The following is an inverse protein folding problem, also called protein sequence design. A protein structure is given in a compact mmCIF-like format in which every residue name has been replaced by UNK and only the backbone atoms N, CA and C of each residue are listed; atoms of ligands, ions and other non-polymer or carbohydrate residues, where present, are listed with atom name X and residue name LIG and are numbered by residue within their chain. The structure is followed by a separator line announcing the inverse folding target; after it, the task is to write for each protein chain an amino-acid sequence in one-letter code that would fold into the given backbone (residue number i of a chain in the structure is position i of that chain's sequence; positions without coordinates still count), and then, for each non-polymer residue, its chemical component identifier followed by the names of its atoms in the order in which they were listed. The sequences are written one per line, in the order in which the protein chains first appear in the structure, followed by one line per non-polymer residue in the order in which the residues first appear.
data_IF_505180732354
#
_entry.id   IF_505180732354
#
_cell.length_a   1.000
_cell.length_b   1.000
_cell.length_c   1.000
_cell.angle_alpha   90.00
_cell.angle_beta   90.00
_cell.angle_gamma   90.00
#
_symmetry.space_group_name_H-M   'P 1'
#
loop_
_entity.id
_entity.type
_entity.pdbx_description
1 polymer ?
#
# COMPACT_ATOMS: atom_id res chain seq x y z
N UNK A 1 -43.81 -20.88 -9.44
CA UNK A 1 -43.56 -19.81 -8.10
C UNK A 1 -41.78 -20.67 -7.46
N UNK A 2 -40.90 -20.89 -8.73
CA UNK A 2 -39.70 -21.67 -8.44
C UNK A 2 -38.52 -20.82 -8.12
N UNK A 3 -38.82 -19.51 -7.78
CA UNK A 3 -37.37 -18.92 -7.81
C UNK A 3 -36.88 -18.72 -5.77
N UNK A 4 -36.21 -19.46 -5.73
CA UNK A 4 -35.96 -19.75 -4.37
C UNK A 4 -34.96 -18.71 -3.57
N UNK A 5 -34.60 -18.47 -2.62
CA UNK A 5 -32.95 -17.15 -2.48
C UNK A 5 -31.83 -17.90 -3.06
N UNK A 6 -31.46 -19.48 -2.81
CA UNK A 6 -30.41 -20.16 -3.29
C UNK A 6 -30.39 -19.85 -4.67
N UNK A 7 -31.30 -20.14 -5.61
CA UNK A 7 -31.44 -19.57 -6.96
C UNK A 7 -30.89 -18.16 -7.39
N UNK A 8 -31.63 -17.19 -6.70
CA UNK A 8 -31.02 -16.16 -6.85
C UNK A 8 -29.32 -16.03 -6.42
N UNK A 9 -29.16 -16.41 -5.25
CA UNK A 9 -27.48 -16.10 -5.05
C UNK A 9 -26.53 -16.69 -5.47
N UNK A 10 -26.77 -18.00 -6.42
CA UNK A 10 -26.39 -18.63 -7.50
C UNK A 10 -26.17 -17.78 -8.72
N UNK A 11 -27.69 -17.42 -9.42
CA UNK A 11 -27.28 -16.13 -10.58
C UNK A 11 -26.62 -15.20 -10.38
N UNK A 12 -26.19 -14.84 -9.59
CA UNK A 12 -25.77 -13.53 -9.13
C UNK A 12 -24.25 -13.89 -9.09
N UNK A 13 -23.78 -15.20 -8.52
CA UNK A 13 -22.71 -15.19 -8.25
C UNK A 13 -21.86 -15.33 -9.74
N UNK A 14 -22.93 -15.79 -10.39
CA UNK A 14 -22.47 -16.06 -12.34
C UNK A 14 -22.08 -15.39 -12.83
N UNK A 15 -23.07 -14.47 -12.72
CA UNK A 15 -23.64 -12.96 -13.23
C UNK A 15 -21.83 -12.16 -12.92
N UNK A 16 -21.57 -11.86 -11.85
CA UNK A 16 -20.30 -11.70 -11.62
C UNK A 16 -19.12 -12.19 -11.60
N UNK A 17 -19.26 -13.27 -12.16
CA UNK A 17 -17.71 -13.71 -12.76
C UNK A 17 -17.53 -13.51 -14.30
N UNK A 18 -18.94 -13.88 -14.61
CA UNK A 18 -18.63 -13.32 -16.21
C UNK A 18 -18.41 -11.72 -16.63
N UNK A 19 -19.11 -11.05 -15.58
CA UNK A 19 -18.53 -9.21 -15.91
C UNK A 19 -17.53 -9.12 -15.48
N UNK A 20 -16.47 -9.88 -13.99
CA UNK A 20 -15.59 -9.40 -13.60
C UNK A 20 -13.86 -9.99 -14.61
N UNK A 21 -14.63 -10.94 -15.72
CA UNK A 21 -13.61 -11.33 -16.71
C UNK A 21 -13.91 -10.36 -17.76
N UNK A 22 -15.06 -9.41 -18.01
CA UNK A 22 -14.91 -8.28 -19.27
C UNK A 22 -14.49 -7.17 -18.88
N UNK A 23 -14.40 -7.10 -17.30
CA UNK A 23 -14.24 -5.62 -16.58
C UNK A 23 -12.55 -5.36 -16.32
N UNK A 24 -12.00 -6.48 -17.02
CA UNK A 24 -10.39 -6.14 -16.95
C UNK A 24 -9.96 -6.17 -15.65
N UNK A 25 -10.20 -7.27 -14.83
CA UNK A 25 -9.58 -7.32 -13.55
C UNK A 25 -8.41 -6.56 -12.94
N UNK A 26 -7.91 -6.07 -12.54
CA UNK A 26 -6.53 -5.73 -11.77
C UNK A 26 -6.02 -6.17 -10.42
N UNK A 27 -5.11 -6.31 -10.33
CA UNK A 27 -4.38 -6.85 -8.98
C UNK A 27 -4.16 -5.53 -8.64
N UNK A 28 -4.92 -5.49 -7.18
CA UNK A 28 -3.98 -4.37 -6.15
C UNK A 28 -3.31 -4.65 -4.99
N UNK A 29 -2.88 -4.08 -4.67
CA UNK A 29 -1.56 -4.37 -3.57
C UNK A 29 -1.75 -3.06 -2.40
N UNK A 30 -1.37 -3.40 -1.38
CA UNK A 30 -1.49 -2.47 -0.07
C UNK A 30 -0.56 -1.27 -0.28
N UNK A 31 -0.93 -0.23 0.06
CA UNK A 31 -0.15 0.74 0.20
C UNK A 31 -0.01 1.25 1.55
N UNK A 32 0.79 1.46 2.20
CA UNK A 32 1.18 1.65 3.09
C UNK A 32 1.24 3.30 4.07
N UNK A 33 1.17 4.24 4.29
CA UNK A 33 1.63 5.52 4.98
C UNK A 33 2.37 5.26 6.07
N UNK A 34 3.93 5.96 5.85
CA UNK A 34 4.91 5.57 6.66
C UNK A 34 5.39 7.23 7.82
N UNK A 35 5.63 7.43 8.61
CA UNK A 35 6.41 8.51 9.32
C UNK A 35 8.05 7.89 9.64
N UNK A 36 8.72 8.58 9.08
CA UNK A 36 10.08 8.20 9.60
C UNK A 36 10.67 9.32 10.12
N UNK A 37 11.75 9.00 11.61
CA UNK A 37 11.83 10.68 12.40
C UNK A 37 13.39 9.71 12.24
N UNK A 38 14.03 11.01 11.78
CA UNK A 38 15.81 10.35 11.36
C UNK A 38 16.51 12.12 11.72
N UNK A 39 17.60 11.44 12.33
CA UNK A 39 18.89 13.01 12.32
C UNK A 39 19.25 13.47 10.75
N UNK A 40 19.36 14.54 10.75
CA UNK A 40 18.96 15.55 9.34
C UNK A 40 20.79 14.86 8.71
N UNK A 41 22.00 14.27 9.32
CA UNK A 41 23.12 13.56 8.61
C UNK A 41 22.32 12.10 7.82
N UNK A 42 21.31 11.52 8.44
CA UNK A 42 20.80 10.35 7.40
C UNK A 42 20.12 10.11 6.64
N UNK A 43 19.44 11.58 6.50
CA UNK A 43 18.37 12.30 4.99
C UNK A 43 18.70 11.39 4.06
N UNK A 44 19.55 11.80 3.58
CA UNK A 44 20.01 11.07 1.89
C UNK A 44 19.59 9.68 1.82
N UNK A 45 20.49 9.10 3.03
CA UNK A 45 20.21 7.13 2.78
C UNK A 45 18.90 7.04 3.02
N UNK A 46 17.94 7.61 3.74
CA UNK A 46 16.68 6.88 3.82
C UNK A 46 15.80 7.69 2.51
N UNK A 47 16.18 8.82 2.05
CA UNK A 47 15.68 8.59 0.59
C UNK A 47 15.63 8.05 -0.28
N UNK A 48 16.84 7.97 -0.05
CA UNK A 48 17.41 6.81 -1.40
C UNK A 48 17.06 5.31 -1.25
N UNK A 49 16.53 4.78 0.09
CA UNK A 49 16.08 3.19 0.15
C UNK A 49 14.82 3.48 0.22
N UNK A 50 13.99 4.89 0.39
CA UNK A 50 12.35 5.09 0.10
C UNK A 50 12.25 4.41 -1.35
N UNK A 51 13.19 5.47 -1.98
CA UNK A 51 12.95 5.36 -3.23
C UNK A 51 13.13 3.81 -3.98
N UNK A 52 14.00 3.34 -3.65
CA UNK A 52 14.48 1.73 -3.98
C UNK A 52 13.29 0.93 -3.59
N UNK A 53 12.85 1.36 -2.71
CA UNK A 53 11.17 0.55 -1.78
C UNK A 53 10.06 0.68 -2.98
N UNK A 54 10.28 1.55 -4.38
CA UNK A 54 8.54 2.32 -4.63
C UNK A 54 7.99 3.11 -4.20
N UNK A 55 8.64 4.04 -2.83
CA UNK A 55 8.04 4.81 -1.85
C UNK A 55 7.89 6.16 -2.78
N UNK A 56 7.35 6.62 -2.61
CA UNK A 56 6.56 7.91 -2.81
C UNK A 56 6.62 8.94 -1.48
N UNK A 57 7.55 10.18 -1.52
CA UNK A 57 7.95 10.68 -0.60
C UNK A 57 6.84 11.96 -1.02
N UNK A 58 5.83 11.99 0.19
CA UNK A 58 4.59 13.23 0.33
C UNK A 58 5.31 14.48 1.11
N UNK A 59 6.25 14.29 1.77
CA UNK A 59 6.67 15.33 2.54
C UNK A 59 7.94 15.47 3.50
N UNK A 60 8.58 16.26 3.94
CA UNK A 60 9.80 16.50 4.78
C UNK A 60 9.28 17.59 5.42
N UNK A 61 9.71 17.41 6.72
CA UNK A 61 9.06 18.75 7.85
C UNK A 61 10.63 17.89 8.79
N UNK A 62 10.40 19.26 10.21
CA UNK A 62 11.01 18.81 11.16
C UNK A 62 10.07 18.79 12.44
N UNK A 63 10.67 18.16 13.27
CA UNK A 63 10.10 17.53 14.56
C UNK A 63 11.47 16.83 15.95
N UNK A 64 10.94 18.12 16.92
CA UNK A 64 11.96 17.37 17.78
C UNK A 64 13.67 17.61 18.01
N UNK A 65 13.97 18.92 16.83
CA UNK A 65 15.33 18.38 16.46
C UNK A 65 15.45 17.44 14.96
N UNK A 66 15.05 17.00 14.79
CA UNK A 66 14.87 15.41 13.82
C UNK A 66 14.16 15.82 12.24
N UNK A 67 14.74 15.31 11.15
CA UNK A 67 13.76 15.32 10.18
C UNK A 67 12.80 13.97 10.06
N UNK A 68 11.80 15.02 9.60
CA UNK A 68 10.79 13.66 9.51
C UNK A 68 10.32 13.27 7.98
N UNK A 69 10.18 12.52 7.49
CA UNK A 69 9.85 12.00 6.11
C UNK A 69 8.60 11.67 6.16
N UNK A 70 7.30 12.23 5.50
CA UNK A 70 5.84 11.43 5.41
C UNK A 70 6.53 10.64 3.61
N UNK A 71 5.99 9.22 3.53
CA UNK A 71 6.59 8.86 1.93
C UNK A 71 4.76 7.57 2.58
N UNK A 72 4.62 7.26 1.16
CA UNK A 72 3.63 5.90 0.75
C UNK A 72 4.83 4.59 0.44
N UNK A 73 4.54 3.85 0.71
CA UNK A 73 5.16 2.66 0.07
C UNK A 73 4.58 1.30 0.13
N UNK A 74 4.73 0.50 -0.74
CA UNK A 74 3.91 -0.62 -1.07
C UNK A 74 4.12 -1.59 0.05
N UNK A 75 3.38 -2.32 1.17
CA UNK A 75 3.44 -2.82 2.43
C UNK A 75 4.66 -4.38 2.50
N UNK A 76 4.53 -4.74 0.87
CA UNK A 76 5.31 -5.98 0.50
C UNK A 76 6.99 -5.32 0.35
N UNK A 77 7.51 -4.51 0.55
CA UNK A 77 8.66 -3.73 0.76
C UNK A 77 9.06 -3.23 1.73
N UNK A 78 8.03 -3.29 2.73
CA UNK A 78 8.47 -2.23 4.31
C UNK A 78 8.30 -3.81 5.36
N UNK A 79 7.65 -4.92 5.05
CA UNK A 79 7.67 -5.81 6.05
C UNK A 79 8.29 -6.08 6.80
N UNK A 80 10.11 -5.64 6.75
CA UNK A 80 11.06 -5.55 7.42
C UNK A 80 11.86 -4.48 7.65
N UNK A 81 11.05 -3.59 7.48
CA UNK A 81 11.77 -2.14 7.66
C UNK A 81 12.55 -1.65 8.91
N UNK A 82 11.28 -2.18 9.89
CA UNK A 82 12.01 -1.08 11.56
C UNK A 82 13.27 -2.17 11.77
N UNK A 83 13.64 -3.26 11.14
CA UNK A 83 14.68 -4.20 11.87
C UNK A 83 15.97 -3.62 11.13
N UNK A 84 15.82 -3.25 9.30
CA UNK A 84 17.06 -2.65 8.72
C UNK A 84 17.10 -1.22 8.66
N UNK A 85 16.42 -0.39 9.03
CA UNK A 85 16.85 0.32 9.80
C UNK A 85 17.33 1.13 11.10
N UNK A 86 17.89 0.02 11.88
CA UNK A 86 18.30 0.19 12.89
C UNK A 86 19.73 0.38 13.24
#
# INVERSE_FOLDING_TARGET
MDSSEVAFKIAGARAFGEAAGKAKPALLEPICSLKVMIPDQYMGDITGDLNHRRGRILGIGAEDGMQVIQAEVPQAEIFRYSSELR
#
